data_IF_401843343889
#
_entry.id   IF_401843343889
#
_cell.length_a   1.000
_cell.length_b   1.000
_cell.length_c   1.000
_cell.angle_alpha   90.00
_cell.angle_beta   90.00
_cell.angle_gamma   90.00
#
_symmetry.space_group_name_H-M   'P 1'
#
loop_
_entity.id
_entity.type
_entity.pdbx_description
1 polymer ?
#
# COMPACT_ATOMS: atom_id res chain seq x y z
N UNK A 1 -21.63 1.69 0.49
CA UNK A 1 -22.76 2.00 0.68
C UNK A 1 -24.28 1.58 -0.23
N UNK A 2 -24.31 1.63 -1.27
CA UNK A 2 -25.30 1.57 -2.58
C UNK A 2 -25.59 -0.21 -2.31
N UNK A 3 -24.53 -1.16 -1.97
CA UNK A 3 -25.17 -2.21 -2.52
C UNK A 3 -25.12 -2.97 -1.03
N UNK A 4 -24.93 -2.25 -0.05
CA UNK A 4 -24.79 -3.19 1.38
C UNK A 4 -26.71 -2.77 1.46
N UNK A 5 -27.72 -1.42 1.12
CA UNK A 5 -29.05 -0.94 1.49
C UNK A 5 -29.50 -2.10 -0.06
N UNK A 6 -29.09 -2.13 -1.21
CA UNK A 6 -29.24 -2.76 -1.89
C UNK A 6 -29.87 -4.40 -1.72
N UNK A 7 -28.90 -4.95 -0.78
CA UNK A 7 -28.68 -6.56 -0.25
C UNK A 7 -29.64 -6.46 0.78
N UNK A 8 -29.74 -5.83 1.83
CA UNK A 8 -30.96 -5.56 2.81
C UNK A 8 -31.91 -5.34 1.91
N UNK A 9 -32.24 -4.48 1.54
CA UNK A 9 -33.85 -4.60 0.40
C UNK A 9 -34.10 -5.61 -0.81
N UNK A 10 -33.25 -6.19 -0.75
CA UNK A 10 -33.40 -7.32 -1.80
C UNK A 10 -33.82 -8.62 -0.69
N UNK A 11 -33.27 -8.94 0.44
CA UNK A 11 -33.14 -9.98 0.95
C UNK A 11 -34.52 -10.11 1.86
N UNK A 12 -34.89 -8.55 2.54
CA UNK A 12 -36.03 -8.40 3.55
C UNK A 12 -37.11 -8.45 2.57
N UNK A 13 -37.35 -8.05 1.11
CA UNK A 13 -38.42 -8.21 0.17
C UNK A 13 -38.70 -9.76 -0.23
N UNK A 14 -37.09 -10.57 -0.39
CA UNK A 14 -37.71 -11.91 -0.68
C UNK A 14 -38.10 -12.76 0.39
N UNK A 15 -37.90 -12.30 1.50
CA UNK A 15 -37.93 -13.08 2.87
C UNK A 15 -39.63 -12.39 3.53
N UNK A 16 -39.98 -11.62 3.33
CA UNK A 16 -41.66 -10.91 3.33
C UNK A 16 -42.30 -11.34 2.39
N UNK A 17 -42.25 -11.97 1.05
CA UNK A 17 -43.10 -12.51 0.00
C UNK A 17 -42.91 -14.09 -0.30
N UNK A 18 -42.03 -14.97 0.59
CA UNK A 18 -42.07 -16.15 0.55
C UNK A 18 -42.71 -16.88 1.50
N UNK A 19 -43.22 -18.14 1.02
CA UNK A 19 -44.11 -18.56 2.37
C UNK A 19 -43.10 -19.39 3.16
N UNK A 20 -43.85 -20.24 4.23
CA UNK A 20 -42.79 -20.71 5.19
C UNK A 20 -42.73 -21.58 4.98
N UNK A 21 -42.22 -22.02 3.56
CA UNK A 21 -41.55 -23.63 3.26
C UNK A 21 -40.18 -23.88 3.34
N UNK A 22 -39.47 -24.69 4.00
CA UNK A 22 -38.23 -25.26 4.58
C UNK A 22 -37.19 -25.02 3.54
N UNK A 23 -37.73 -25.72 2.30
CA UNK A 23 -36.99 -25.94 1.21
C UNK A 23 -36.56 -24.57 0.60
N UNK A 24 -37.37 -23.42 0.65
CA UNK A 24 -37.39 -22.42 -0.19
C UNK A 24 -36.23 -21.84 0.74
N UNK A 25 -35.81 -21.58 1.87
CA UNK A 25 -34.84 -21.57 2.81
C UNK A 25 -33.68 -22.18 2.43
N UNK A 26 -33.42 -23.33 2.26
CA UNK A 26 -32.32 -24.01 1.82
C UNK A 26 -32.06 -23.78 0.79
N UNK A 27 -32.56 -23.46 -0.54
CA UNK A 27 -32.28 -23.29 -2.00
C UNK A 27 -31.92 -21.78 -1.54
N UNK A 28 -32.07 -20.36 -1.37
CA UNK A 28 -31.40 -19.34 -1.02
C UNK A 28 -30.15 -19.35 -0.06
N UNK A 29 -30.54 -20.33 1.05
CA UNK A 29 -29.28 -20.53 1.71
C UNK A 29 -27.80 -20.77 0.36
N UNK A 30 -28.07 -21.92 -0.15
CA UNK A 30 -27.77 -22.54 -1.05
C UNK A 30 -26.89 -21.44 -2.21
N UNK A 31 -27.91 -20.58 -2.79
CA UNK A 31 -27.66 -19.38 -3.91
C UNK A 31 -26.98 -18.24 -3.18
N UNK A 32 -26.95 -17.62 -1.92
CA UNK A 32 -26.11 -16.93 -0.96
C UNK A 32 -24.64 -17.42 -0.71
N UNK A 33 -24.81 -19.08 -0.22
CA UNK A 33 -23.64 -19.86 -0.28
C UNK A 33 -22.47 -19.36 -1.52
N UNK A 34 -22.73 -20.03 -3.32
CA UNK A 34 -22.81 -19.84 -4.04
C UNK A 34 -22.59 -18.29 -4.93
N UNK A 35 -23.11 -17.34 -4.24
CA UNK A 35 -23.45 -15.94 -4.76
C UNK A 35 -21.68 -15.14 -3.96
N UNK A 36 -21.39 -15.43 -2.74
CA UNK A 36 -20.41 -15.48 -1.69
C UNK A 36 -19.26 -15.80 -2.47
N UNK A 37 -19.07 -17.15 -2.93
CA UNK A 37 -17.95 -18.16 -3.39
C UNK A 37 -17.66 -17.72 -4.66
N UNK A 38 -18.29 -16.80 -5.68
CA UNK A 38 -18.38 -16.16 -6.78
C UNK A 38 -17.72 -15.05 -7.06
N UNK A 39 -18.81 -14.26 -5.90
CA UNK A 39 -18.59 -12.53 -6.37
C UNK A 39 -17.42 -12.28 -4.97
N UNK A 40 -16.91 -13.28 -3.57
CA UNK A 40 -16.03 -12.63 -3.30
C UNK A 40 -14.36 -12.57 -3.55
N UNK A 41 -14.28 -12.69 -4.58
CA UNK A 41 -13.07 -12.85 -5.32
C UNK A 41 -13.14 -10.99 -6.56
N UNK A 42 -13.92 -10.85 -6.33
CA UNK A 42 -14.44 -9.08 -7.34
C UNK A 42 -14.52 -8.08 -6.80
N UNK A 43 -15.62 -8.25 -5.89
CA UNK A 43 -16.47 -6.88 -5.00
C UNK A 43 -16.50 -7.40 -3.73
N UNK A 44 -15.50 -7.12 -2.59
CA UNK A 44 -15.76 -7.19 -1.45
C UNK A 44 -16.93 -6.83 -0.47
N UNK A 45 -17.57 -5.58 -1.25
CA UNK A 45 -19.09 -5.24 -1.18
C UNK A 45 -20.35 -6.45 -1.08
N UNK A 46 -19.96 -7.30 -1.83
CA UNK A 46 -21.19 -8.37 -2.26
C UNK A 46 -20.66 -9.39 -0.93
N UNK A 47 -19.72 -10.00 -0.65
CA UNK A 47 -18.94 -10.64 0.24
C UNK A 47 -19.56 -10.06 1.45
N UNK A 48 -19.03 -9.03 1.72
CA UNK A 48 -20.17 -8.44 3.20
C UNK A 48 -21.87 -8.35 3.42
N UNK A 49 -21.96 -8.42 2.30
CA UNK A 49 -23.52 -8.50 2.16
C UNK A 49 -24.45 -9.61 2.17
N UNK A 50 -23.78 -10.82 1.71
CA UNK A 50 -23.96 -12.31 1.87
C UNK A 50 -23.83 -12.74 3.50
N UNK A 51 -22.45 -12.20 4.10
CA UNK A 51 -22.25 -11.95 5.31
C UNK A 51 -23.80 -11.76 6.47
N UNK A 52 -24.22 -10.64 6.42
CA UNK A 52 -25.29 -9.92 6.99
C UNK A 52 -26.48 -10.47 6.48
N UNK A 53 -26.65 -11.19 5.56
CA UNK A 53 -27.79 -11.98 5.24
C UNK A 53 -27.98 -13.64 5.93
N UNK A 54 -26.39 -14.18 5.95
CA UNK A 54 -26.63 -15.16 6.47
C UNK A 54 -26.48 -15.12 8.20
N UNK A 55 -26.38 -13.98 8.45
CA UNK A 55 -26.09 -13.67 10.24
C UNK A 55 -28.02 -13.14 10.82
N UNK A 56 -28.80 -12.52 10.00
CA UNK A 56 -29.93 -12.19 10.33
C UNK A 56 -30.77 -13.87 10.07
N UNK A 57 -30.18 -14.30 8.92
CA UNK A 57 -31.26 -16.03 8.53
C UNK A 57 -30.65 -16.49 9.72
N UNK A 58 -29.55 -16.68 10.58
CA UNK A 58 -29.94 -17.68 11.38
C UNK A 58 -30.16 -16.98 12.73
N UNK A 59 -30.33 -16.11 12.96
CA UNK A 59 -31.01 -15.34 14.29
C UNK A 59 -32.43 -15.82 14.06
N UNK A 60 -33.17 -15.96 13.37
CA UNK A 60 -34.18 -16.20 12.76
C UNK A 60 -34.51 -17.21 12.51
N UNK A 61 -33.88 -18.99 12.63
CA UNK A 61 -33.88 -19.57 12.51
C UNK A 61 -33.69 -20.04 14.33
N UNK A 62 -33.03 -19.36 15.69
CA UNK A 62 -32.90 -19.93 16.85
C UNK A 62 -34.34 -19.13 17.78
N UNK A 63 -35.32 -19.04 17.15
CA UNK A 63 -36.62 -18.89 17.27
C UNK A 63 -36.69 -18.04 18.80
N UNK A 64 -35.86 -16.96 19.08
CA UNK A 64 -35.79 -16.16 20.31
C UNK A 64 -36.46 -14.77 19.94
N UNK A 65 -38.04 -14.53 20.58
CA UNK A 65 -38.51 -13.12 20.47
C UNK A 65 -37.50 -12.03 20.16
N UNK A 66 -37.22 -11.38 19.41
CA UNK A 66 -36.25 -10.23 18.59
C UNK A 66 -36.35 -9.03 19.12
N UNK A 67 -36.94 -9.10 19.83
CA UNK A 67 -37.46 -6.85 19.94
C UNK A 67 -36.40 -6.16 20.32
N UNK A 68 -35.93 -6.17 21.60
CA UNK A 68 -35.01 -5.08 22.17
C UNK A 68 -33.15 -5.78 21.93
N UNK A 69 -32.74 -6.86 22.22
CA UNK A 69 -31.67 -7.46 21.96
C UNK A 69 -31.04 -7.69 20.86
N UNK A 70 -31.46 -7.48 19.43
CA UNK A 70 -31.47 -7.83 18.07
C UNK A 70 -30.74 -6.60 17.77
N UNK A 71 -31.98 -5.54 18.25
CA UNK A 71 -31.52 -3.95 17.63
C UNK A 71 -30.62 -3.53 18.20
N UNK A 72 -30.32 -3.60 19.87
CA UNK A 72 -28.97 -3.34 20.24
C UNK A 72 -27.88 -3.59 19.63
N UNK A 73 -28.03 -4.97 19.44
CA UNK A 73 -26.44 -5.75 18.91
C UNK A 73 -26.47 -4.87 17.01
N UNK A 74 -27.53 -4.46 16.58
CA UNK A 74 -27.61 -3.91 15.10
C UNK A 74 -27.26 -2.83 15.51
N UNK A 75 -27.26 -1.78 16.41
CA UNK A 75 -27.12 -0.38 16.91
C UNK A 75 -25.50 -0.06 16.79
N UNK A 76 -25.06 -1.30 17.83
CA UNK A 76 -23.77 -1.30 18.18
C UNK A 76 -22.44 -1.81 17.09
N UNK A 77 -22.94 -2.79 15.93
CA UNK A 77 -22.18 -3.22 14.86
C UNK A 77 -22.28 -1.59 14.37
N UNK A 78 -23.50 -1.29 13.49
CA UNK A 78 -23.56 -0.09 12.67
C UNK A 78 -22.62 1.42 13.36
N UNK A 79 -22.66 1.48 14.98
CA UNK A 79 -22.09 2.40 15.50
C UNK A 79 -20.22 1.80 15.97
N UNK A 80 -19.98 0.73 15.73
CA UNK A 80 -18.64 0.03 15.67
C UNK A 80 -18.26 0.47 13.95
N UNK A 81 -19.04 0.11 12.93
CA UNK A 81 -18.76 0.14 11.44
C UNK A 81 -18.05 1.51 11.34
N UNK A 82 -19.26 1.89 11.47
CA UNK A 82 -19.25 3.88 11.33
C UNK A 82 -17.89 4.16 11.78
N UNK A 83 -17.64 4.25 12.74
CA UNK A 83 -16.34 4.48 13.52
C UNK A 83 -15.20 3.80 12.82
N UNK A 84 -15.44 2.56 12.39
CA UNK A 84 -13.90 1.57 12.07
C UNK A 84 -13.79 2.53 10.14
N UNK A 85 -15.48 3.27 9.57
CA UNK A 85 -15.47 3.81 8.48
C UNK A 85 -14.58 5.33 8.80
N UNK A 86 -15.13 5.60 9.62
CA UNK A 86 -14.76 7.43 10.02
C UNK A 86 -13.32 7.25 10.69
N UNK A 87 -12.61 6.13 11.12
CA UNK A 87 -11.41 5.91 11.35
C UNK A 87 -10.42 5.35 10.27
N UNK A 88 -11.05 4.72 9.25
CA UNK A 88 -10.17 4.56 7.79
C UNK A 88 -10.47 5.70 6.94
N UNK A 89 -11.48 6.61 7.06
CA UNK A 89 -11.45 7.40 6.29
C UNK A 89 -10.50 8.76 6.76
N UNK A 90 -10.38 9.31 8.03
CA UNK A 90 -9.57 9.51 8.86
C UNK A 90 -8.25 9.00 8.75
N UNK A 91 -7.60 7.97 8.16
CA UNK A 91 -6.43 7.24 8.11
C UNK A 91 -5.99 7.20 7.12
N UNK A 92 -4.97 8.47 6.41
CA UNK A 92 -5.12 9.05 5.03
C UNK A 92 -4.36 8.04 4.32
N UNK A 93 -5.02 7.18 3.40
CA UNK A 93 -4.12 6.82 2.01
C UNK A 93 -3.56 8.24 1.29
N UNK A 94 -3.40 9.05 1.34
CA UNK A 94 -2.80 10.26 0.90
C UNK A 94 -1.60 10.56 0.29
N UNK A 95 -1.18 9.72 -0.07
CA UNK A 95 0.19 8.99 -0.76
C UNK A 95 -0.21 9.06 -2.38
N UNK A 96 -1.24 9.53 -2.71
CA UNK A 96 -1.46 9.36 -4.46
C UNK A 96 -0.35 10.22 -5.19
N UNK A 97 0.87 11.16 -4.48
CA UNK A 97 1.94 11.42 -4.89
C UNK A 97 3.19 11.31 -4.02
N UNK A 98 3.07 10.11 -3.17
CA UNK A 98 4.49 9.46 -2.84
C UNK A 98 5.67 9.03 -2.97
N UNK A 99 5.16 7.94 -4.05
CA UNK A 99 6.31 7.18 -4.37
C UNK A 99 7.49 7.81 -5.48
N UNK A 100 7.03 9.01 -6.10
CA UNK A 100 7.72 10.13 -6.53
C UNK A 100 8.92 10.62 -5.64
N UNK A 101 7.76 11.48 -4.57
CA UNK A 101 8.77 11.97 -3.41
C UNK A 101 9.76 10.93 -2.94
N UNK A 102 9.56 9.67 -2.68
CA UNK A 102 10.55 8.44 -2.01
C UNK A 102 12.07 7.96 -3.05
N UNK A 103 11.39 7.85 -4.33
CA UNK A 103 12.08 7.78 -5.41
C UNK A 103 13.07 9.05 -5.21
N UNK A 104 12.51 10.08 -4.91
CA UNK A 104 13.56 11.87 -5.03
C UNK A 104 14.11 11.33 -3.72
N UNK A 105 13.91 10.81 -2.22
CA UNK A 105 14.75 10.91 -1.31
C UNK A 105 15.85 9.44 -1.47
N UNK A 106 15.28 8.76 -1.99
CA UNK A 106 16.18 7.52 -2.20
C UNK A 106 17.38 8.40 -3.08
N UNK A 107 17.09 9.03 -4.10
CA UNK A 107 18.38 9.24 -4.99
C UNK A 107 19.48 10.42 -4.07
N UNK A 108 18.66 11.06 -3.47
CA UNK A 108 19.28 12.07 -2.54
C UNK A 108 20.16 11.16 -1.60
N UNK A 109 19.66 9.79 -0.43
CA UNK A 109 20.39 9.17 -0.14
C UNK A 109 21.45 8.53 -0.42
N UNK A 110 21.54 8.30 -1.86
CA UNK A 110 22.68 7.94 -3.12
C UNK A 110 23.53 8.62 -2.94
N UNK A 111 23.29 9.80 -2.89
CA UNK A 111 24.23 10.60 -3.69
C UNK A 111 25.08 11.20 -2.34
N UNK A 112 24.35 11.27 -0.96
CA UNK A 112 24.59 10.77 0.07
C UNK A 112 26.08 10.23 1.03
N UNK A 113 25.69 8.76 0.40
CA UNK A 113 26.36 8.05 0.29
C UNK A 113 27.51 8.45 -0.47
N UNK A 114 27.34 8.12 -1.75
CA UNK A 114 28.41 8.45 -2.47
C UNK A 114 29.44 9.58 -2.39
N UNK A 115 28.78 10.96 -1.86
CA UNK A 115 29.65 12.02 -0.98
C UNK A 115 30.63 11.10 0.27
N UNK A 116 29.92 10.69 1.28
CA UNK A 116 31.07 10.28 2.22
C UNK A 116 32.05 9.13 1.49
N UNK A 117 31.56 8.37 0.77
CA UNK A 117 33.22 7.93 -0.07
C UNK A 117 34.14 8.59 -0.06
N UNK A 118 33.84 10.09 -0.74
CA UNK A 118 34.77 10.74 -0.98
C UNK A 118 35.14 11.47 0.25
N UNK A 119 34.53 11.88 0.84
CA UNK A 119 34.72 12.77 2.09
C UNK A 119 34.84 12.52 3.25
N UNK A 120 33.88 11.32 3.94
CA UNK A 120 33.51 10.71 4.97
C UNK A 120 34.14 9.91 5.94
N UNK A 121 34.08 9.76 7.00
CA UNK A 121 34.65 8.72 7.57
C UNK A 121 34.17 7.48 7.44
N UNK A 122 34.92 6.20 8.39
CA UNK A 122 34.27 5.07 8.71
C UNK A 122 32.77 5.09 8.94
N UNK A 123 32.42 5.65 10.37
CA UNK A 123 31.25 5.91 10.79
C UNK A 123 29.91 6.77 9.50
N UNK A 124 30.31 7.72 9.21
CA UNK A 124 29.65 8.53 8.49
C UNK A 124 29.49 7.77 7.40
N UNK A 125 30.20 6.71 6.57
CA UNK A 125 29.99 5.97 5.19
C UNK A 125 29.29 5.23 5.67
N UNK A 126 29.09 4.20 7.15
CA UNK A 126 28.32 3.37 7.87
C UNK A 126 26.92 4.29 8.15
N UNK A 127 27.01 5.36 8.64
CA UNK A 127 25.62 6.00 8.78
C UNK A 127 25.17 6.10 7.34
N UNK A 128 25.48 6.75 6.18
CA UNK A 128 25.01 6.89 4.75
C UNK A 128 24.74 5.98 4.20
N UNK A 129 25.10 4.83 4.24
CA UNK A 129 24.75 3.05 3.50
C UNK A 129 23.89 3.06 4.34
N UNK A 130 23.47 2.59 5.71
CA UNK A 130 22.05 2.75 6.19
C UNK A 130 21.06 3.28 6.19
N UNK A 131 20.86 4.97 5.51
CA UNK A 131 20.43 5.86 5.51
C UNK A 131 19.86 5.43 4.09
N UNK A 132 20.65 5.54 2.80
CA UNK A 132 20.55 5.13 1.22
C UNK A 132 19.65 3.12 1.25
N UNK A 133 20.24 2.25 2.32
CA UNK A 133 19.42 0.92 2.74
C UNK A 133 17.86 1.43 2.95
N UNK A 134 17.58 2.61 3.92
CA UNK A 134 16.38 2.51 4.29
C UNK A 134 15.42 3.24 3.41
N UNK A 135 15.99 4.38 2.66
CA UNK A 135 15.19 5.06 1.99
C UNK A 135 14.95 4.22 0.21
N UNK A 136 15.94 3.42 -0.32
CA UNK A 136 15.70 2.56 -0.99
C UNK A 136 14.48 1.48 -0.79
N UNK A 137 14.55 1.26 0.16
CA UNK A 137 13.17 -0.08 1.01
C UNK A 137 11.99 0.72 0.65
N UNK A 138 11.68 1.91 1.44
CA UNK A 138 10.85 2.85 1.07
C UNK A 138 10.41 3.22 0.09
N UNK A 139 11.15 3.20 -1.07
CA UNK A 139 10.94 3.73 -2.25
C UNK A 139 10.84 2.57 -3.14
N UNK A 140 10.80 1.71 -2.96
CA UNK A 140 10.48 -0.09 -3.50
C UNK A 140 9.26 -0.13 -2.88
N UNK A 141 8.98 -0.13 -1.52
CA UNK A 141 7.20 -0.43 -1.04
C UNK A 141 6.85 0.95 -1.59
N UNK A 142 6.64 1.98 -1.90
CA UNK A 142 5.86 2.86 -2.64
C UNK A 142 5.74 2.69 -3.61
N UNK A 143 6.60 2.44 -4.80
CA UNK A 143 6.69 2.25 -6.35
C UNK A 143 5.49 1.12 -6.10
N UNK A 144 6.02 -0.15 -5.36
CA UNK A 144 5.20 -1.29 -5.01
C UNK A 144 3.76 -1.10 -5.03
N UNK A 145 3.29 -0.24 -4.35
CA UNK A 145 2.06 0.16 -3.64
C UNK A 145 1.82 0.82 -5.11
N UNK A 146 2.43 2.04 -5.73
CA UNK A 146 2.09 2.76 -7.52
C UNK A 146 1.62 1.26 -8.34
N UNK A 147 2.17 0.94 -8.77
CA UNK A 147 2.04 -0.31 -9.57
C UNK A 147 0.77 -1.23 -9.31
N UNK A 148 0.10 -1.33 -7.75
CA UNK A 148 -0.87 -2.54 -7.14
C UNK A 148 -2.09 -1.28 -7.91
N UNK A 149 -1.97 -0.30 -7.91
CA UNK A 149 -3.32 0.59 -8.38
C UNK A 149 -3.55 0.61 -9.41
N UNK A 150 -4.81 -0.09 -9.76
CA UNK A 150 -5.00 -0.23 -11.41
C UNK A 150 -5.58 0.99 -12.24
N UNK A 151 -5.38 2.16 -11.74
CA UNK A 151 -5.29 3.56 -12.57
C UNK A 151 -4.12 4.26 -13.17
N UNK A 152 -2.83 3.32 -12.28
CA UNK A 152 -1.50 4.21 -12.70
C UNK A 152 -1.59 3.92 -14.18
N UNK A 153 -1.42 4.87 -14.67
CA UNK A 153 -0.65 5.39 -16.09
C UNK A 153 0.56 4.91 -16.29
N UNK A 154 0.56 3.71 -17.77
CA UNK A 154 1.36 2.95 -17.99
C UNK A 154 2.83 4.08 -18.07
N UNK A 155 2.83 5.04 -18.89
CA UNK A 155 4.22 5.82 -19.07
C UNK A 155 4.92 6.07 -17.62
N UNK A 156 3.73 5.97 -16.57
CA UNK A 156 4.41 6.70 -15.11
C UNK A 156 4.99 5.14 -14.35
N UNK A 157 4.23 4.08 -14.67
CA UNK A 157 4.69 2.90 -14.15
C UNK A 157 6.29 2.74 -14.93
N UNK A 158 6.15 2.71 -16.28
CA UNK A 158 7.41 2.55 -16.56
C UNK A 158 8.81 3.50 -16.17
N UNK A 159 8.59 4.40 -16.11
CA UNK A 159 9.26 5.61 -15.06
C UNK A 159 9.47 5.03 -13.87
N UNK A 160 8.93 4.83 -13.10
CA UNK A 160 9.08 4.34 -11.28
C UNK A 160 9.63 3.03 -11.66
N UNK A 161 9.58 2.22 -12.30
CA UNK A 161 10.43 1.39 -12.55
C UNK A 161 11.52 1.15 -13.11
N UNK A 162 11.93 2.03 -14.43
CA UNK A 162 12.78 2.52 -14.91
C UNK A 162 14.07 3.35 -13.94
N UNK A 163 13.45 3.94 -12.67
CA UNK A 163 14.13 4.93 -11.77
C UNK A 163 14.55 3.57 -10.76
N UNK A 164 13.51 2.86 -10.17
CA UNK A 164 14.05 2.10 -8.91
C UNK A 164 15.09 1.01 -9.20
N UNK A 165 15.04 0.14 -10.97
CA UNK A 165 16.24 -0.38 -11.43
C UNK A 165 17.32 -0.13 -11.45
N UNK A 166 17.53 1.20 -12.09
CA UNK A 166 18.91 2.08 -12.42
C UNK A 166 19.14 2.56 -11.27
N UNK A 167 18.28 3.24 -9.94
CA UNK A 167 18.77 3.68 -8.93
C UNK A 167 19.25 2.34 -7.89
N UNK A 168 18.68 0.73 -8.05
CA UNK A 168 19.37 -0.38 -7.35
C UNK A 168 20.70 -0.72 -8.19
N UNK A 169 20.90 -0.38 -9.84
CA UNK A 169 22.53 -0.48 -9.92
C UNK A 169 23.61 0.56 -9.64
N UNK A 170 22.99 1.81 -9.63
CA UNK A 170 23.70 3.01 -8.58
C UNK A 170 24.43 2.17 -6.93
N UNK A 171 22.98 1.71 -6.26
CA UNK A 171 23.48 1.71 -5.07
C UNK A 171 24.49 0.37 -5.05
N UNK A 172 24.36 -0.16 -5.93
CA UNK A 172 25.40 -1.69 -6.12
C UNK A 172 26.97 -0.91 -6.35
N UNK A 173 26.92 -0.21 -7.29
CA UNK A 173 28.27 0.57 -7.70
C UNK A 173 28.81 1.42 -6.70
N UNK A 174 28.04 1.83 -6.04
CA UNK A 174 28.57 2.40 -4.40
C UNK A 174 29.01 1.53 -3.74
N UNK A 175 28.30 0.71 -3.34
CA UNK A 175 28.83 -0.30 -2.77
C UNK A 175 30.07 -0.95 -3.21
N UNK A 176 30.40 -1.49 -4.66
CA UNK A 176 31.53 -1.57 -5.16
C UNK A 176 32.91 -0.50 -4.92
N UNK A 177 32.40 0.93 -4.90
CA UNK A 177 33.43 1.77 -5.02
C UNK A 177 33.82 1.42 -3.12
N UNK A 178 32.87 1.89 -2.29
CA UNK A 178 33.15 1.71 -0.93
C UNK A 178 34.46 0.45 -0.59
N UNK A 179 34.17 -0.62 -1.16
CA UNK A 179 35.16 -2.02 -0.82
C UNK A 179 35.82 -1.83 -1.33
N UNK A 180 36.52 -0.77 -2.41
CA UNK A 180 38.20 -0.45 -2.90
C UNK A 180 38.66 0.47 -1.63
N UNK A 181 38.10 0.77 -1.04
CA UNK A 181 38.23 1.94 -0.01
C UNK A 181 39.29 0.94 1.34
N UNK A 182 40.30 1.01 1.15
CA UNK A 182 41.19 0.16 2.56
C UNK A 182 40.44 0.63 4.14
N UNK A 183 40.77 -0.09 5.70
CA UNK A 183 39.81 -0.46 6.73
C UNK A 183 40.49 1.14 7.32
N UNK A 184 41.54 1.55 6.68
CA UNK A 184 41.89 3.08 7.32
C UNK A 184 41.95 3.72 6.51
N UNK A 185 41.03 3.91 4.96
CA UNK A 185 41.69 5.08 4.17
C UNK A 185 40.83 5.96 3.58
N UNK A 186 41.31 6.25 2.30
CA UNK A 186 40.53 7.35 0.98
C UNK A 186 40.49 5.87 0.40
N UNK A 187 39.76 6.66 -0.83
CA UNK A 187 39.58 6.20 -2.00
C UNK A 187 40.37 6.16 -2.61
N UNK A 188 41.34 5.06 -3.24
CA UNK A 188 42.17 4.78 -4.51
C UNK A 188 42.55 5.68 -5.73
N UNK A 189 43.45 6.15 -5.83
CA UNK A 189 43.05 7.28 -7.20
C UNK A 189 43.03 8.94 -6.96
N UNK A 190 43.42 9.49 -5.66
CA UNK A 190 44.11 10.37 -5.39
C UNK A 190 42.91 11.40 -5.71
N UNK A 191 42.82 12.81 -5.78
CA UNK A 191 42.14 14.20 -6.40
C UNK A 191 41.12 14.01 -7.46
N UNK A 192 41.60 13.34 -8.61
CA UNK A 192 40.98 12.97 -9.86
C UNK A 192 40.15 11.88 -9.25
N UNK A 193 39.96 11.01 -8.67
CA UNK A 193 38.80 9.97 -8.47
C UNK A 193 38.02 10.84 -7.56
N UNK A 194 38.36 11.74 -6.30
CA UNK A 194 37.55 12.47 -5.28
C UNK A 194 36.49 13.37 -6.17
N UNK A 195 37.48 14.00 -6.90
CA UNK A 195 36.39 14.79 -7.99
C UNK A 195 35.28 14.25 -8.63
N UNK A 196 35.52 12.91 -9.54
CA UNK A 196 34.38 12.00 -10.26
C UNK A 196 33.25 12.27 -9.13
N UNK A 197 33.76 11.31 -7.96
CA UNK A 197 32.49 10.98 -7.34
C UNK A 197 31.80 12.15 -6.78
N UNK A 198 32.28 13.39 -6.73
CA UNK A 198 31.37 14.49 -5.69
C UNK A 198 30.68 14.95 -7.14
N UNK A 199 31.23 14.89 -8.01
CA UNK A 199 30.68 15.49 -9.35
C UNK A 199 29.51 14.45 -9.81
N UNK A 200 29.33 13.14 -9.48
CA UNK A 200 28.26 12.26 -9.68
C UNK A 200 27.66 12.24 -8.20
N UNK A 201 27.91 12.56 -7.35
CA UNK A 201 26.83 13.04 -6.05
C UNK A 201 26.09 14.40 -6.32
N UNK A 202 26.53 15.35 -7.32
CA UNK A 202 25.63 16.84 -7.25
C UNK A 202 24.95 16.40 -8.55
N UNK A 203 25.30 15.89 -9.48
CA UNK A 203 24.35 15.66 -10.97
C UNK A 203 23.06 14.31 -10.13
N UNK A 204 23.45 13.30 -8.83
CA UNK A 204 22.01 12.67 -8.09
C UNK A 204 21.54 13.58 -7.44
N UNK A 205 22.24 14.45 -6.61
CA UNK A 205 20.83 15.87 -6.09
C UNK A 205 19.91 16.45 -7.26
N UNK A 206 20.76 16.61 -8.16
CA UNK A 206 20.31 17.68 -9.37
C UNK A 206 18.60 16.93 -9.67
N UNK A 207 19.29 15.29 -10.09
CA UNK A 207 17.95 14.68 -10.59
C UNK A 207 17.29 14.67 -9.63
N UNK A 208 17.30 14.13 -8.41
CA UNK A 208 16.46 14.23 -7.52
C UNK A 208 16.09 15.42 -7.08
N UNK A 209 16.45 17.02 -6.87
CA UNK A 209 15.51 17.74 -6.66
C UNK A 209 14.71 18.16 -7.83
N UNK A 210 15.05 17.85 -9.25
CA UNK A 210 14.32 18.31 -10.35
C UNK A 210 12.71 16.57 -10.46
N UNK A 211 13.27 15.96 -9.60
CA UNK A 211 11.80 14.94 -8.93
C UNK A 211 11.23 15.11 -8.11
N UNK A 212 11.40 16.25 -7.05
CA UNK A 212 10.75 16.49 -5.85
C UNK A 212 10.00 18.24 -6.62
N UNK A 213 10.73 18.69 -7.38
CA UNK A 213 10.17 20.01 -7.58
C UNK A 213 8.54 20.09 -8.51
N UNK A 214 8.57 19.46 -10.02
CA UNK A 214 7.93 18.73 -10.89
C UNK A 214 5.98 18.33 -10.24
N UNK A 215 5.81 19.15 -9.50
CA UNK A 215 4.38 18.53 -8.60
C UNK A 215 3.56 18.76 -9.48
N UNK A 216 3.45 18.98 -10.14
CA UNK A 216 2.17 19.71 -11.36
C UNK A 216 1.83 18.50 -12.15
#
# INVERSE_FOLDING_TARGET
MAGTVLGLVLTTALVLVLPANAWIHLAVLAALCAGYRYLGNVHYAAAVACLTGLVVLLLAFVGERPEPTVIARLVDTVLGSVVALAAYGLWPTWEKGRAREMVAQSLQAYAAYLASIATGEAPERHAARQGARVARINAEASVKRLLAEPATPPALAELAQSLLTNGNRLARAIMTLEALIPQHGRLAGGAATQSLVLDGAAALREVADALSTHRA
#
